data_IF_520579283258
#
_entry.id   IF_520579283258
#
_cell.length_a   1.000
_cell.length_b   1.000
_cell.length_c   1.000
_cell.angle_alpha   90.00
_cell.angle_beta   90.00
_cell.angle_gamma   90.00
#
_symmetry.space_group_name_H-M   'P 1'
#
loop_
_entity.id
_entity.type
_entity.pdbx_description
1 polymer ?
2 polymer ?
3 water ?
#
# COMPACT_ATOMS: atom_id res chain seq x y z
N UNK A 1 -8.04 -15.58 3.17
CA UNK A 1 -6.90 -15.03 3.91
C UNK A 1 -5.92 -14.36 2.98
N UNK A 2 -6.37 -14.06 1.76
CA UNK A 2 -5.55 -13.27 0.87
C UNK A 2 -5.38 -11.87 1.44
N UNK A 3 -4.18 -11.31 1.29
CA UNK A 3 -3.88 -9.98 1.79
C UNK A 3 -2.94 -9.31 0.82
N UNK A 4 -3.02 -7.99 0.77
CA UNK A 4 -2.11 -7.18 -0.01
C UNK A 4 -1.16 -6.48 0.97
N UNK A 5 0.12 -6.48 0.65
CA UNK A 5 1.15 -5.87 1.47
C UNK A 5 2.01 -4.98 0.58
N UNK A 6 2.17 -3.72 0.98
CA UNK A 6 3.02 -2.77 0.28
C UNK A 6 4.24 -2.52 1.15
N UNK A 7 5.42 -2.75 0.58
CA UNK A 7 6.71 -2.59 1.24
C UNK A 7 7.54 -1.58 0.48
N UNK A 8 8.18 -0.68 1.20
CA UNK A 8 9.10 0.27 0.59
C UNK A 8 10.48 -0.35 0.67
N UNK A 9 11.10 -0.56 -0.48
CA UNK A 9 12.33 -1.34 -0.59
C UNK A 9 13.38 -0.47 -1.23
N UNK A 10 14.57 -0.44 -0.65
CA UNK A 10 15.67 0.26 -1.30
C UNK A 10 16.06 -0.51 -2.56
N UNK A 11 15.75 0.07 -3.71
CA UNK A 11 16.11 -0.53 -5.00
C UNK A 11 16.34 0.58 -6.02
N UNK A 12 17.51 1.23 -5.98
CA UNK A 12 17.79 2.27 -6.97
C UNK A 12 17.72 1.77 -8.40
N UNK A 13 18.37 0.64 -8.68
CA UNK A 13 18.59 0.14 -10.02
C UNK A 13 17.30 -0.48 -10.57
N UNK A 14 17.35 -0.90 -11.83
CA UNK A 14 16.43 -1.93 -12.27
C UNK A 14 16.83 -3.32 -11.85
N UNK A 15 18.09 -3.48 -11.43
CA UNK A 15 18.73 -4.77 -11.21
C UNK A 15 18.70 -5.21 -9.74
N UNK A 16 18.83 -4.29 -8.80
CA UNK A 16 18.36 -4.57 -7.45
C UNK A 16 16.83 -4.61 -7.40
N UNK A 17 16.19 -3.96 -8.37
CA UNK A 17 14.74 -3.98 -8.48
C UNK A 17 14.24 -5.37 -8.85
N UNK A 18 14.91 -6.05 -9.78
CA UNK A 18 14.51 -7.41 -10.14
C UNK A 18 14.91 -8.40 -9.04
N UNK A 19 16.03 -8.12 -8.37
CA UNK A 19 16.38 -8.82 -7.14
C UNK A 19 15.21 -8.83 -6.15
N UNK A 20 14.64 -7.66 -5.88
CA UNK A 20 13.58 -7.59 -4.87
C UNK A 20 12.35 -8.37 -5.32
N UNK A 21 11.96 -8.21 -6.59
CA UNK A 21 10.77 -8.89 -7.11
C UNK A 21 10.90 -10.40 -6.94
N UNK A 22 11.92 -10.98 -7.57
CA UNK A 22 12.09 -12.44 -7.51
C UNK A 22 12.17 -12.92 -6.07
N UNK A 23 12.77 -12.13 -5.20
CA UNK A 23 12.82 -12.52 -3.80
C UNK A 23 11.45 -12.46 -3.15
N UNK A 24 10.71 -11.36 -3.35
CA UNK A 24 9.37 -11.32 -2.78
C UNK A 24 8.50 -12.43 -3.35
N UNK A 25 8.66 -12.73 -4.65
CA UNK A 25 7.87 -13.76 -5.32
C UNK A 25 8.29 -15.17 -4.97
N UNK A 26 9.50 -15.36 -4.45
CA UNK A 26 9.87 -16.67 -3.93
C UNK A 26 9.15 -17.01 -2.63
N UNK A 27 8.59 -16.03 -1.93
CA UNK A 27 8.00 -16.31 -0.62
C UNK A 27 6.77 -17.20 -0.76
N UNK A 28 6.62 -18.12 0.18
CA UNK A 28 5.49 -19.03 0.20
C UNK A 28 4.18 -18.26 0.32
N UNK A 29 3.23 -18.61 -0.53
CA UNK A 29 1.90 -18.03 -0.46
C UNK A 29 1.69 -16.81 -1.34
N UNK A 30 2.73 -16.32 -2.01
CA UNK A 30 2.58 -15.12 -2.81
C UNK A 30 1.85 -15.43 -4.11
N UNK A 31 0.97 -14.53 -4.54
CA UNK A 31 0.28 -14.65 -5.81
C UNK A 31 0.88 -13.75 -6.89
N UNK A 32 1.17 -12.50 -6.56
CA UNK A 32 1.77 -11.56 -7.49
C UNK A 32 2.74 -10.63 -6.75
N UNK A 33 3.67 -10.09 -7.51
CA UNK A 33 4.54 -9.01 -7.06
C UNK A 33 4.58 -7.97 -8.16
N UNK A 34 4.30 -6.72 -7.79
CA UNK A 34 4.37 -5.60 -8.70
C UNK A 34 5.15 -4.48 -8.01
N UNK A 35 5.89 -3.73 -8.80
CA UNK A 35 6.56 -2.53 -8.34
C UNK A 35 5.76 -1.33 -8.80
N UNK A 36 5.49 -0.42 -7.87
CA UNK A 36 4.75 0.80 -8.15
C UNK A 36 5.46 1.96 -7.46
N UNK A 37 4.89 3.14 -7.61
CA UNK A 37 5.44 4.29 -6.93
C UNK A 37 6.06 5.23 -7.94
N UNK A 38 5.88 6.53 -7.69
CA UNK A 38 6.53 7.55 -8.50
C UNK A 38 8.03 7.30 -8.60
N UNK A 39 8.65 6.89 -7.49
CA UNK A 39 10.07 6.56 -7.43
C UNK A 39 10.33 5.08 -7.67
N UNK A 40 9.31 4.32 -8.02
CA UNK A 40 9.38 2.86 -8.22
C UNK A 40 10.18 2.18 -7.10
N UNK A 41 9.88 2.57 -5.86
CA UNK A 41 10.53 1.99 -4.69
C UNK A 41 9.56 1.17 -3.84
N UNK A 42 8.40 0.82 -4.37
CA UNK A 42 7.40 0.02 -3.69
C UNK A 42 7.30 -1.36 -4.32
N UNK A 43 7.30 -2.39 -3.47
CA UNK A 43 6.87 -3.73 -3.83
C UNK A 43 5.45 -3.93 -3.32
N UNK A 44 4.55 -4.32 -4.22
CA UNK A 44 3.21 -4.74 -3.86
C UNK A 44 3.17 -6.25 -3.90
N UNK A 45 2.82 -6.87 -2.78
CA UNK A 45 2.82 -8.32 -2.66
C UNK A 45 1.42 -8.76 -2.26
N UNK A 46 0.89 -9.75 -2.98
CA UNK A 46 -0.45 -10.28 -2.75
C UNK A 46 -0.33 -11.77 -2.56
N UNK A 47 -0.91 -12.29 -1.49
CA UNK A 47 -1.02 -13.72 -1.34
C UNK A 47 -1.74 -14.03 -0.05
N UNK A 48 -1.88 -15.31 0.23
CA UNK A 48 -2.48 -15.68 1.50
C UNK A 48 -1.47 -16.45 2.32
N UNK A 49 -1.49 -16.20 3.61
CA UNK A 49 -0.51 -16.87 4.42
C UNK A 49 0.70 -16.05 4.81
N UNK A 50 0.91 -14.86 4.24
CA UNK A 50 2.20 -14.19 4.35
C UNK A 50 2.34 -13.52 5.71
N UNK A 51 3.48 -13.75 6.34
CA UNK A 51 3.85 -12.96 7.51
C UNK A 51 4.48 -11.67 7.02
N UNK A 52 3.82 -10.52 7.22
CA UNK A 52 4.44 -9.26 6.81
C UNK A 52 5.74 -8.97 7.54
N UNK A 53 5.85 -9.37 8.81
CA UNK A 53 7.09 -9.13 9.53
C UNK A 53 8.21 -9.89 8.87
N UNK A 54 7.89 -11.07 8.33
CA UNK A 54 8.89 -11.90 7.66
C UNK A 54 9.24 -11.34 6.30
N UNK A 55 8.24 -10.95 5.52
CA UNK A 55 8.49 -10.27 4.25
C UNK A 55 9.49 -9.13 4.41
N UNK A 56 9.18 -8.17 5.27
CA UNK A 56 10.04 -6.98 5.40
C UNK A 56 11.43 -7.37 5.88
N UNK A 57 11.51 -8.19 6.93
CA UNK A 57 12.80 -8.60 7.49
C UNK A 57 13.67 -9.27 6.44
N UNK A 58 13.06 -10.07 5.56
CA UNK A 58 13.83 -10.70 4.50
C UNK A 58 14.34 -9.64 3.53
N UNK A 59 13.43 -8.84 2.98
CA UNK A 59 13.84 -7.76 2.09
C UNK A 59 14.85 -6.85 2.76
N UNK A 60 14.68 -6.60 4.06
CA UNK A 60 15.62 -5.76 4.78
C UNK A 60 17.04 -6.30 4.65
N UNK A 61 17.27 -7.55 5.08
CA UNK A 61 18.64 -8.05 5.08
C UNK A 61 19.20 -8.15 3.67
N UNK A 62 18.34 -8.39 2.69
CA UNK A 62 18.81 -8.69 1.35
C UNK A 62 18.88 -7.47 0.46
N UNK A 63 18.25 -6.39 0.90
CA UNK A 63 18.34 -5.15 0.11
C UNK A 63 18.77 -4.03 1.03
N UNK A 64 18.91 -4.28 2.31
CA UNK A 64 19.39 -3.20 3.18
C UNK A 64 18.29 -2.37 3.79
N UNK A 65 17.31 -1.93 3.02
CA UNK A 65 16.25 -1.12 3.62
C UNK A 65 14.89 -1.63 3.19
N UNK A 66 14.00 -1.82 4.15
CA UNK A 66 12.63 -2.21 3.83
C UNK A 66 11.75 -1.76 4.98
N UNK A 67 10.67 -1.04 4.68
CA UNK A 67 9.68 -0.70 5.70
C UNK A 67 8.26 -1.01 5.20
N UNK A 68 7.46 -1.59 6.10
CA UNK A 68 6.06 -1.83 5.78
C UNK A 68 5.33 -0.52 5.57
N UNK A 69 4.56 -0.45 4.48
CA UNK A 69 3.70 0.70 4.23
C UNK A 69 2.23 0.41 4.43
N UNK A 70 1.72 -0.71 3.93
CA UNK A 70 0.35 -1.04 4.27
C UNK A 70 0.12 -2.54 4.12
N UNK A 71 -0.82 -3.01 4.91
CA UNK A 71 -1.31 -4.37 4.89
C UNK A 71 -2.81 -4.26 4.82
N UNK A 72 -3.41 -4.87 3.80
CA UNK A 72 -4.85 -4.82 3.65
C UNK A 72 -5.30 -6.20 3.28
N UNK A 73 -6.09 -6.78 4.15
CA UNK A 73 -6.69 -8.04 3.86
C UNK A 73 -7.66 -7.83 2.71
N UNK A 74 -7.73 -8.79 1.81
CA UNK A 74 -8.62 -8.66 0.67
C UNK A 74 -10.07 -8.88 1.12
N UNK A 75 -10.93 -7.90 0.88
CA UNK A 75 -12.34 -7.93 1.31
C UNK A 75 -13.09 -9.11 0.69
N UNK B 1 -6.61 21.12 1.05
CA UNK B 1 -6.69 19.82 0.37
C UNK B 1 -8.00 19.67 -0.37
N UNK B 2 -7.93 19.34 -1.66
CA UNK B 2 -9.12 19.14 -2.47
C UNK B 2 -8.98 17.84 -3.25
N UNK B 3 -9.74 16.82 -2.86
CA UNK B 3 -9.61 15.50 -3.47
C UNK B 3 -10.10 15.49 -4.91
N UNK B 4 -11.08 16.33 -5.24
CA UNK B 4 -11.52 16.45 -6.62
C UNK B 4 -10.42 17.04 -7.51
N UNK B 5 -9.47 17.75 -6.91
CA UNK B 5 -8.32 18.32 -7.62
C UNK B 5 -7.15 17.36 -7.71
N UNK B 6 -7.08 16.35 -6.84
CA UNK B 6 -5.91 15.49 -6.76
C UNK B 6 -5.87 14.52 -7.94
N UNK B 7 -4.67 14.36 -8.49
CA UNK B 7 -4.45 13.38 -9.54
C UNK B 7 -4.67 11.97 -9.00
N UNK B 8 -5.09 11.06 -9.89
CA UNK B 8 -5.28 9.66 -9.51
C UNK B 8 -3.97 9.05 -9.05
N UNK B 9 -4.02 8.16 -8.07
CA UNK B 9 -2.82 7.40 -7.69
C UNK B 9 -2.33 6.52 -8.84
N UNK B 10 -1.14 5.96 -8.62
CA UNK B 10 -0.60 4.90 -9.47
C UNK B 10 -1.16 3.56 -8.97
N UNK B 11 -2.08 2.97 -9.71
CA UNK B 11 -2.71 1.73 -9.29
C UNK B 11 -2.61 0.67 -10.36
N UNK B 12 -2.64 -0.57 -9.93
CA UNK B 12 -2.80 -1.69 -10.85
C UNK B 12 -3.73 -2.69 -10.17
N UNK B 13 -4.93 -2.90 -10.74
CA UNK B 13 -5.90 -3.82 -10.16
C UNK B 13 -5.60 -5.23 -10.64
N UNK B 14 -5.28 -6.10 -9.70
CA UNK B 14 -4.92 -7.47 -10.02
C UNK B 14 -6.14 -8.21 -10.55
N UNK B 15 -6.01 -8.97 -11.64
CA UNK B 15 -7.20 -9.54 -12.27
C UNK B 15 -7.98 -10.51 -11.39
N UNK B 16 -7.34 -11.26 -10.52
CA UNK B 16 -8.13 -12.18 -9.73
C UNK B 16 -9.00 -11.55 -8.65
N UNK B 17 -8.59 -10.42 -8.09
CA UNK B 17 -9.13 -10.05 -6.78
C UNK B 17 -10.23 -9.00 -6.93
N UNK B 18 -11.11 -8.84 -5.94
CA UNK B 18 -12.13 -7.81 -6.05
C UNK B 18 -11.54 -6.41 -6.11
N UNK B 19 -12.13 -5.59 -6.96
CA UNK B 19 -11.59 -4.29 -7.28
C UNK B 19 -11.87 -3.38 -6.10
N UNK B 20 -10.85 -2.82 -5.47
CA UNK B 20 -11.11 -1.92 -4.36
C UNK B 20 -11.83 -0.68 -4.85
N UNK B 21 -12.75 -0.17 -4.02
CA UNK B 21 -13.65 0.93 -4.38
C UNK B 21 -13.07 2.33 -4.17
N UNK B 22 -12.02 2.48 -3.37
CA UNK B 22 -11.60 3.80 -2.90
C UNK B 22 -10.21 4.17 -3.39
N UNK B 23 -9.99 5.46 -3.56
CA UNK B 23 -8.67 6.04 -3.53
C UNK B 23 -8.44 6.62 -2.14
N UNK B 24 -7.27 6.36 -1.57
CA UNK B 24 -6.83 7.09 -0.39
C UNK B 24 -5.67 7.99 -0.76
N UNK B 25 -5.52 9.07 0.01
CA UNK B 25 -4.46 10.04 -0.19
C UNK B 25 -3.91 10.42 1.17
N UNK B 26 -2.59 10.40 1.32
CA UNK B 26 -1.99 10.69 2.61
C UNK B 26 -1.17 11.97 2.53
N UNK B 27 -1.46 12.87 3.47
CA UNK B 27 -0.89 14.19 3.53
C UNK B 27 -0.13 14.37 4.83
N UNK B 28 0.99 15.08 4.73
CA UNK B 28 1.68 15.67 5.87
C UNK B 28 1.62 17.17 5.72
N UNK B 29 0.96 17.84 6.66
CA UNK B 29 0.74 19.29 6.61
C UNK B 29 0.26 19.72 5.21
N UNK B 30 -0.79 19.04 4.74
CA UNK B 30 -1.47 19.38 3.49
C UNK B 30 -0.60 19.18 2.25
N UNK B 31 0.49 18.43 2.37
CA UNK B 31 1.32 18.06 1.24
C UNK B 31 1.13 16.57 0.96
N UNK B 32 0.80 16.24 -0.28
CA UNK B 32 0.54 14.86 -0.65
C UNK B 32 1.80 14.04 -0.53
N UNK B 33 1.75 12.98 0.27
CA UNK B 33 2.87 12.07 0.50
C UNK B 33 2.73 10.77 -0.26
N UNK B 34 1.52 10.23 -0.31
CA UNK B 34 1.29 8.94 -0.96
C UNK B 34 -0.19 8.86 -1.30
N UNK B 35 -0.52 7.83 -2.07
CA UNK B 35 -1.89 7.59 -2.53
C UNK B 35 -2.01 6.15 -2.99
N UNK B 36 -3.23 5.64 -2.98
CA UNK B 36 -3.41 4.26 -3.32
C UNK B 36 -4.87 3.90 -3.38
N UNK B 37 -5.14 2.60 -3.32
CA UNK B 37 -6.49 2.08 -3.37
C UNK B 37 -6.75 1.30 -2.10
N UNK B 38 -8.01 1.26 -1.69
CA UNK B 38 -8.39 0.41 -0.57
C UNK B 38 -9.85 0.06 -0.70
N UNK B 39 -10.27 -0.90 0.09
CA UNK B 39 -11.67 -1.30 0.05
C UNK B 39 -12.53 -0.33 0.83
N UNK B 40 -13.77 -0.18 0.38
CA UNK B 40 -14.76 0.51 1.18
C UNK B 40 -15.36 -0.46 2.20
N UNK B 41 -15.97 0.10 3.25
CA UNK B 41 -16.60 -0.68 4.30
C UNK B 41 -15.65 -1.74 4.82
N UNK B 42 -14.45 -1.30 5.15
CA UNK B 42 -13.39 -2.26 5.37
C UNK B 42 -12.39 -1.61 6.30
N UNK B 43 -11.13 -1.94 6.11
CA UNK B 43 -10.12 -1.75 7.12
C UNK B 43 -8.74 -2.08 6.60
N UNK B 44 -7.75 -1.26 6.92
CA UNK B 44 -6.37 -1.51 6.56
C UNK B 44 -5.47 -1.01 7.66
N UNK B 45 -4.23 -1.50 7.67
CA UNK B 45 -3.16 -0.93 8.45
C UNK B 45 -2.17 -0.23 7.54
N UNK B 46 -1.74 0.96 7.96
CA UNK B 46 -0.88 1.82 7.14
C UNK B 46 0.15 2.54 7.98
N UNK B 47 1.33 2.73 7.40
CA UNK B 47 2.36 3.58 7.97
C UNK B 47 1.99 5.04 7.72
N UNK B 48 1.69 5.78 8.79
CA UNK B 48 1.30 7.18 8.67
C UNK B 48 2.30 7.98 9.49
N UNK B 49 3.25 8.62 8.82
CA UNK B 49 4.34 9.23 9.51
C UNK B 49 5.02 8.19 10.34
N UNK B 50 5.17 8.45 11.64
CA UNK B 50 5.91 7.54 12.50
C UNK B 50 5.12 6.31 12.93
N UNK B 51 3.81 6.26 12.70
CA UNK B 51 2.97 5.27 13.35
C UNK B 51 2.37 4.29 12.36
N UNK B 52 2.18 3.06 12.85
CA UNK B 52 1.38 2.06 12.17
C UNK B 52 -0.06 2.22 12.61
N UNK B 53 -0.92 2.70 11.71
CA UNK B 53 -2.26 3.16 12.07
C UNK B 53 -3.32 2.25 11.46
N UNK B 54 -4.27 1.80 12.29
CA UNK B 54 -5.41 1.04 11.82
C UNK B 54 -6.49 1.99 11.32
N UNK B 55 -6.90 1.81 10.07
CA UNK B 55 -7.82 2.72 9.37
C UNK B 55 -9.06 1.94 8.94
N UNK B 56 -10.24 2.48 9.24
CA UNK B 56 -11.54 1.97 8.80
C UNK B 56 -12.04 2.80 7.63
N UNK B 57 -12.67 2.14 6.67
CA UNK B 57 -13.37 2.82 5.60
C UNK B 57 -14.85 2.56 5.76
N UNK B 58 -15.65 3.58 5.57
CA UNK B 58 -17.08 3.38 5.50
C UNK B 58 -17.44 3.14 4.03
N UNK B 59 -18.71 2.92 3.76
CA UNK B 59 -19.21 2.69 2.41
C UNK B 59 -19.09 3.89 1.45
N UNK B 60 -18.80 5.11 1.91
CA UNK B 60 -18.50 6.17 0.95
C UNK B 60 -17.02 6.52 0.93
N UNK B 61 -16.18 5.61 1.42
CA UNK B 61 -14.72 5.75 1.46
C UNK B 61 -14.26 6.78 2.46
N UNK B 62 -15.08 7.13 3.44
CA UNK B 62 -14.60 7.97 4.52
C UNK B 62 -13.68 7.15 5.39
N UNK B 63 -12.44 7.59 5.52
CA UNK B 63 -11.42 6.91 6.30
C UNK B 63 -11.36 7.52 7.70
N UNK B 64 -11.29 6.66 8.71
CA UNK B 64 -11.14 7.11 10.07
C UNK B 64 -10.00 6.33 10.71
N UNK B 65 -9.20 7.02 11.49
CA UNK B 65 -8.06 6.41 12.14
C UNK B 65 -7.43 7.47 13.00
N UNK B 66 -6.48 7.03 13.82
CA UNK B 66 -5.95 7.91 14.83
C UNK B 66 -4.60 8.42 14.31
N UNK B 67 -4.67 9.41 13.44
CA UNK B 67 -3.46 9.83 12.74
C UNK B 67 -2.59 10.69 13.64
N UNK B 68 -1.27 10.59 13.51
CA UNK B 68 -0.36 11.46 14.29
C UNK B 68 -0.42 12.90 13.81
N UNK B 69 -0.05 13.86 14.67
CA UNK B 69 -0.23 15.28 14.34
C UNK B 69 0.40 15.65 13.01
N UNK B 70 -0.31 16.49 12.25
CA UNK B 70 0.13 16.93 10.94
C UNK B 70 -0.19 15.98 9.82
N UNK B 71 -0.62 14.77 10.11
CA UNK B 71 -0.88 13.78 9.07
C UNK B 71 -2.37 13.52 8.96
N UNK B 72 -2.80 13.10 7.78
CA UNK B 72 -4.16 12.65 7.56
C UNK B 72 -4.16 11.72 6.36
N UNK B 73 -5.10 10.77 6.36
CA UNK B 73 -5.37 9.92 5.22
C UNK B 73 -6.85 10.09 4.89
N UNK B 74 -7.13 10.50 3.65
CA UNK B 74 -8.47 10.81 3.20
C UNK B 74 -8.85 9.91 2.03
N UNK B 75 -10.15 9.60 1.93
CA UNK B 75 -10.60 8.73 0.87
C UNK B 75 -11.69 9.32 0.00
N UNK B 76 -11.97 8.67 -1.13
CA UNK B 76 -13.14 8.93 -1.95
C UNK B 76 -13.36 7.69 -2.80
N UNK B 77 -14.59 7.50 -3.30
CA UNK B 77 -14.83 6.36 -4.17
C UNK B 77 -14.21 6.64 -5.54
N UNK B 78 -13.53 5.65 -6.11
CA UNK B 78 -12.97 5.79 -7.46
C UNK B 78 -14.08 6.16 -8.45
N UNK B 79 -13.72 6.64 -9.64
CA UNK B 79 -14.75 6.94 -10.65
C UNK B 79 -15.67 5.75 -10.92
N UNK B 80 -16.97 6.05 -10.99
CA UNK B 80 -17.99 5.06 -11.29
C UNK B 80 -18.32 4.12 -10.16
N UNK B 81 -17.77 4.33 -8.98
CA UNK B 81 -18.00 3.41 -7.87
C UNK B 81 -19.01 3.96 -6.89
#
# INVERSE_FOLDING_TARGET
QRTKIVVKVHMPCGKSRAKALALAASVNGVDSVEITGEDKDRLVVVGRGIDPVRLVALLREKCGLAELLMVELVK
IDLSRERDPNFFDHPGIPVPECFWFMFKNNVRQDAGTCYSSWKMDMKVGPNWVHIKSDDNCNLSGDFPPGWIVLGKKRPGF
#
